data_IF_175035323160
#
_entry.id   IF_175035323160
#
_cell.length_a   1.000
_cell.length_b   1.000
_cell.length_c   1.000
_cell.angle_alpha   90.00
_cell.angle_beta   90.00
_cell.angle_gamma   90.00
#
_symmetry.space_group_name_H-M   'P 1'
#
loop_
_entity.id
_entity.type
_entity.pdbx_description
1 polymer ?
#
# COMPACT_ATOMS: atom_id res chain seq x y z
N UNK A 1 1.15 6.61 -13.39
CA UNK A 1 0.56 5.20 -13.03
C UNK A 1 0.03 5.16 -11.60
N UNK A 2 1.10 5.81 -10.80
CA UNK A 2 1.33 5.48 -9.37
C UNK A 2 -0.35 6.50 -9.07
N UNK A 3 -0.84 7.39 -9.31
CA UNK A 3 -1.98 8.08 -8.88
C UNK A 3 -3.20 7.43 -9.21
N UNK A 4 -2.88 6.91 -10.73
CA UNK A 4 -4.10 5.63 -11.04
C UNK A 4 -4.34 4.73 -10.36
N UNK A 5 -3.06 3.73 -9.91
CA UNK A 5 -3.09 2.75 -9.15
C UNK A 5 -3.34 3.08 -7.63
N UNK A 6 -3.38 4.33 -7.19
CA UNK A 6 -4.11 4.44 -5.90
C UNK A 6 -5.68 4.65 -6.30
N UNK A 7 -5.92 5.63 -7.22
CA UNK A 7 -7.66 5.66 -7.27
C UNK A 7 -8.24 4.22 -7.38
N UNK A 8 -7.69 3.38 -8.21
CA UNK A 8 -8.24 1.98 -8.70
C UNK A 8 -8.34 1.44 -6.90
N UNK A 9 -7.18 1.27 -6.18
CA UNK A 9 -7.45 0.65 -5.03
C UNK A 9 -8.27 1.16 -4.30
N UNK A 10 -8.39 2.95 -4.22
CA UNK A 10 -9.53 3.22 -3.63
C UNK A 10 -11.18 3.21 -4.20
N UNK A 11 -11.26 2.95 -5.53
CA UNK A 11 -12.29 2.70 -5.61
C UNK A 11 -12.91 1.26 -5.31
N UNK A 12 -11.57 0.24 -5.58
CA UNK A 12 -11.67 -1.02 -5.05
C UNK A 12 -12.22 -1.32 -3.04
N UNK A 13 -11.41 -0.55 -2.41
CA UNK A 13 -11.62 -0.43 -1.19
C UNK A 13 -13.03 -0.57 -0.81
N UNK A 14 -13.32 1.39 -1.51
CA UNK A 14 -14.97 2.16 -0.96
C UNK A 14 -16.08 1.62 -1.70
N UNK A 15 -15.68 0.23 -2.58
CA UNK A 15 -16.51 -0.63 -3.56
C UNK A 15 -17.13 -1.65 -2.57
N UNK A 16 -15.96 -2.22 -1.76
CA UNK A 16 -15.95 -3.26 -1.06
C UNK A 16 -16.82 -2.98 -0.05
N UNK A 17 -16.74 -1.81 0.90
CA UNK A 17 -17.22 -1.54 2.03
C UNK A 17 -18.37 -1.03 1.59
N UNK A 18 -18.83 -0.72 0.35
CA UNK A 18 -20.06 0.06 0.53
C UNK A 18 -21.04 -0.59 -0.36
N UNK A 19 -20.80 -2.10 -1.10
CA UNK A 19 -21.75 -2.55 -1.66
C UNK A 19 -21.74 -2.15 -3.44
N UNK A 20 -20.56 -1.83 -3.89
CA UNK A 20 -19.90 -0.98 -5.04
C UNK A 20 -20.22 -2.69 -6.56
N UNK A 21 -20.25 -2.25 -7.55
CA UNK A 21 -20.52 -3.32 -8.50
C UNK A 21 -19.20 -4.18 -8.78
N UNK A 22 -19.26 -5.68 -8.90
CA UNK A 22 -18.39 -5.91 -9.07
C UNK A 22 -17.55 -5.69 -9.68
N UNK A 23 -17.59 -5.20 -11.27
CA UNK A 23 -16.70 -4.73 -12.21
C UNK A 23 -15.83 -3.73 -11.62
N UNK A 24 -15.92 -2.57 -10.81
CA UNK A 24 -15.30 -1.67 -10.39
C UNK A 24 -14.09 -2.09 -9.26
N UNK A 25 -14.62 -2.96 -8.44
CA UNK A 25 -13.25 -4.10 -7.53
C UNK A 25 -12.55 -4.23 -8.32
N UNK A 26 -13.37 -5.50 -9.11
CA UNK A 26 -12.35 -6.61 -10.12
C UNK A 26 -11.35 -5.62 -10.96
N UNK A 27 -12.01 -4.58 -11.60
CA UNK A 27 -11.33 -3.89 -12.19
C UNK A 27 -9.92 -3.02 -11.35
N UNK A 28 -10.70 -2.74 -10.53
CA UNK A 28 -9.80 -1.54 -9.05
C UNK A 28 -8.28 -2.85 -8.73
N UNK A 29 -8.79 -3.77 -8.32
CA UNK A 29 -8.10 -4.72 -8.10
C UNK A 29 -6.95 -4.97 -8.98
N UNK A 30 -7.09 -5.46 -10.33
CA UNK A 30 -6.15 -6.01 -11.07
C UNK A 30 -5.42 -4.86 -11.62
N UNK A 31 -6.29 -3.39 -11.92
CA UNK A 31 -5.19 -2.05 -11.96
C UNK A 31 -4.38 -2.23 -11.06
N UNK A 32 -4.46 -2.01 -9.62
CA UNK A 32 -3.40 -1.96 -8.67
C UNK A 32 -2.29 -2.90 -8.49
N UNK A 33 -2.49 -4.58 -9.75
CA UNK A 33 -1.37 -5.03 -9.50
C UNK A 33 -0.08 -4.30 -10.29
N UNK A 34 -0.31 -3.33 -11.27
CA UNK A 34 0.65 -2.61 -12.00
C UNK A 34 1.64 -2.45 -10.89
N UNK A 35 1.17 -2.10 -9.81
CA UNK A 35 2.57 -1.93 -8.52
C UNK A 35 2.24 -2.08 -6.96
N UNK A 36 2.32 -3.84 -7.51
CA UNK A 36 2.14 -4.36 -6.49
C UNK A 36 2.87 -4.35 -5.31
N UNK A 37 3.96 -4.11 -5.04
CA UNK A 37 4.98 -3.52 -3.87
C UNK A 37 4.16 -2.33 -3.16
N UNK A 38 3.62 -1.54 -3.77
CA UNK A 38 2.71 -0.05 -3.49
C UNK A 38 1.61 -0.46 -2.55
N UNK A 39 1.36 -1.64 -3.14
CA UNK A 39 -0.40 -1.92 -2.45
C UNK A 39 -0.45 -3.47 -2.14
N UNK A 40 0.46 -4.15 -1.36
CA UNK A 40 0.22 -5.52 -1.36
C UNK A 40 -0.08 -5.33 0.24
N UNK A 41 -0.29 -4.82 0.95
CA UNK A 41 -0.52 -4.96 2.57
C UNK A 41 -2.26 -4.31 2.34
N UNK A 42 -2.32 -3.18 1.73
CA UNK A 42 -3.76 -2.69 1.40
C UNK A 42 -5.08 -3.49 0.13
N UNK A 43 -4.47 -4.18 -0.65
CA UNK A 43 -5.04 -4.95 -1.51
C UNK A 43 -5.28 -6.58 -0.67
N UNK A 44 -4.45 -6.82 0.75
CA UNK A 44 -4.29 -7.84 1.55
C UNK A 44 -5.61 -7.43 2.52
N UNK A 45 -5.56 -6.28 2.84
CA UNK A 45 -6.82 -6.01 3.17
C UNK A 45 -8.40 -6.06 2.93
N UNK A 46 -8.24 -5.66 1.53
CA UNK A 46 -9.51 -5.68 0.87
C UNK A 46 -9.96 -7.06 0.71
N UNK A 47 -9.06 -8.47 0.13
CA UNK A 47 -8.94 -9.47 0.16
C UNK A 47 -9.74 -10.19 0.90
N UNK A 48 -9.06 -9.83 2.05
CA UNK A 48 -9.86 -10.35 3.69
C UNK A 48 -10.84 -10.00 3.63
N UNK A 49 -11.27 -8.50 3.66
CA UNK A 49 -12.48 -8.25 3.92
C UNK A 49 -13.88 -8.71 2.70
N UNK A 50 -13.46 -9.21 1.66
CA UNK A 50 -13.72 -9.62 0.40
C UNK A 50 -14.62 -10.91 1.36
N UNK A 51 -13.37 -11.60 1.91
CA UNK A 51 -13.83 -12.95 2.45
C UNK A 51 -14.38 -13.35 3.06
N UNK A 52 -14.32 -11.94 4.59
CA UNK A 52 -15.17 -11.77 5.36
C UNK A 52 -16.99 -11.57 4.81
N UNK A 53 -17.00 -11.05 4.17
CA UNK A 53 -17.87 -10.50 3.75
C UNK A 53 -18.80 -11.25 2.56
N UNK A 54 -18.37 -12.74 2.28
CA UNK A 54 -18.76 -13.66 1.55
C UNK A 54 -18.88 -13.45 0.37
N UNK A 55 -18.34 -12.31 -0.79
CA UNK A 55 -18.49 -11.64 -2.17
C UNK A 55 -17.25 -12.59 -2.90
N UNK A 56 -17.85 -13.89 -3.08
CA UNK A 56 -17.08 -14.79 -3.79
C UNK A 56 -16.77 -14.65 -5.19
N UNK A 57 -18.13 -14.09 -6.01
CA UNK A 57 -17.95 -13.50 -7.21
C UNK A 57 -16.49 -12.69 -7.40
N UNK A 58 -16.53 -11.94 -6.68
CA UNK A 58 -15.16 -10.82 -7.01
C UNK A 58 -14.14 -11.34 -6.83
N UNK A 59 -14.06 -12.16 -5.98
CA UNK A 59 -12.87 -13.47 -5.56
C UNK A 59 -12.74 -14.20 -6.89
N UNK A 60 -13.81 -14.76 -6.97
CA UNK A 60 -13.28 -15.55 -8.37
C UNK A 60 -12.91 -14.85 -9.66
N UNK A 61 -13.77 -13.52 -9.95
CA UNK A 61 -13.27 -12.97 -11.09
C UNK A 61 -11.44 -12.55 -11.10
N UNK A 62 -11.54 -11.54 -9.58
CA UNK A 62 -10.21 -11.12 -9.41
C UNK A 62 -9.00 -12.55 -9.64
N UNK A 63 -9.24 -13.53 -9.09
CA UNK A 63 -8.32 -14.57 -9.29
C UNK A 63 -8.57 -15.63 -10.18
N UNK A 64 -9.33 -15.54 -11.08
CA UNK A 64 -9.43 -16.03 -12.63
C UNK A 64 -8.82 -15.28 -13.43
N UNK A 65 -9.04 -13.60 -13.50
CA UNK A 65 -8.11 -12.94 -14.21
C UNK A 65 -6.84 -12.69 -14.07
N UNK A 66 -6.76 -12.66 -12.84
CA UNK A 66 -5.04 -12.69 -12.50
C UNK A 66 -4.49 -14.02 -12.80
N UNK A 67 -5.13 -15.69 -12.46
CA UNK A 67 -4.48 -16.58 -13.33
C UNK A 67 -4.38 -16.54 -15.01
N UNK A 68 -5.49 -16.10 -15.40
CA UNK A 68 -5.22 -15.79 -16.91
C UNK A 68 -4.06 -14.64 -17.49
N UNK A 69 -3.45 -14.14 -16.74
CA UNK A 69 -2.71 -12.87 -16.85
C UNK A 69 -1.68 -13.56 -16.56
N UNK A 70 -1.22 -14.62 -15.46
CA UNK A 70 0.02 -15.40 -14.81
C UNK A 70 0.00 -16.51 -16.54
N UNK A 71 -0.82 -16.80 -17.03
CA UNK A 71 -0.89 -18.34 -17.70
C UNK A 71 -0.21 -17.75 -19.45
N UNK A 72 -0.89 -16.47 -19.44
CA UNK A 72 -0.50 -15.36 -20.83
C UNK A 72 0.75 -14.83 -20.49
N UNK A 73 1.16 -14.74 -19.79
CA UNK A 73 2.81 -14.25 -19.10
C UNK A 73 3.93 -15.50 -18.96
N UNK A 74 3.24 -16.64 -18.69
CA UNK A 74 3.58 -18.07 -19.45
C UNK A 74 4.30 -18.43 -20.26
N UNK A 75 2.98 -18.00 -21.15
CA UNK A 75 2.92 -18.53 -22.83
C UNK A 75 3.95 -17.45 -23.46
N UNK A 76 4.06 -16.36 -23.06
CA UNK A 76 5.14 -15.23 -23.72
C UNK A 76 6.35 -15.39 -22.80
N UNK A 77 6.77 -15.26 -22.37
CA UNK A 77 7.95 -15.60 -21.63
C UNK A 77 8.00 -16.88 -20.77
N UNK A 78 8.46 -18.51 -21.02
CA UNK A 78 7.81 -19.38 -20.29
C UNK A 78 8.70 -19.99 -19.23
N UNK A 79 10.37 -19.54 -19.34
CA UNK A 79 11.59 -19.56 -18.20
C UNK A 79 11.36 -18.03 -17.09
N UNK A 80 10.06 -17.16 -17.14
CA UNK A 80 9.60 -16.37 -16.09
C UNK A 80 10.12 -16.27 -15.29
N UNK A 81 9.55 -17.17 -14.41
CA UNK A 81 9.59 -18.14 -13.54
C UNK A 81 10.85 -18.79 -13.13
N UNK A 82 11.90 -19.41 -13.46
CA UNK A 82 12.69 -19.89 -13.41
C UNK A 82 13.92 -18.50 -13.27
N UNK A 83 13.45 -17.70 -13.79
CA UNK A 83 14.92 -16.22 -13.81
C UNK A 83 14.35 -15.77 -12.84
N UNK A 84 13.22 -15.68 -12.26
CA UNK A 84 12.76 -14.62 -10.96
C UNK A 84 13.39 -15.92 -9.74
N UNK A 85 13.42 -16.71 -9.92
CA UNK A 85 13.80 -18.16 -8.69
C UNK A 85 15.62 -17.81 -8.56
N UNK A 86 15.88 -17.95 -9.61
CA UNK A 86 17.66 -17.34 -10.22
C UNK A 86 17.88 -16.08 -9.75
N UNK A 87 17.15 -15.07 -9.89
CA UNK A 87 17.10 -13.47 -9.53
C UNK A 87 17.19 -13.55 -7.88
N UNK A 88 15.92 -14.23 -7.05
CA UNK A 88 15.83 -13.97 -6.02
C UNK A 88 17.20 -15.37 -4.81
N UNK A 89 17.12 -16.04 -5.51
CA UNK A 89 18.29 -16.78 -4.89
C UNK A 89 20.04 -16.23 -5.07
N UNK A 90 20.05 -15.77 -6.12
CA UNK A 90 21.81 -14.79 -6.60
C UNK A 90 21.65 -13.60 -5.36
N UNK A 91 20.53 -12.77 -4.92
CA UNK A 91 20.57 -11.50 -4.63
C UNK A 91 19.81 -10.46 -5.92
N UNK A 92 20.23 -11.23 -7.09
CA UNK A 92 20.25 -10.00 -7.93
C UNK A 92 18.91 -9.22 -8.07
N UNK A 93 17.75 -9.72 -7.67
CA UNK A 93 16.56 -8.96 -7.47
C UNK A 93 16.47 -7.47 -6.77
N UNK A 94 18.04 -7.46 -6.03
CA UNK A 94 18.49 -6.12 -5.02
C UNK A 94 19.24 -4.82 -6.05
N UNK A 95 19.62 -5.48 -7.31
CA UNK A 95 20.62 -4.23 -7.71
C UNK A 95 22.01 -4.68 -7.95
N UNK A 96 22.35 -5.79 -8.54
CA UNK A 96 23.44 -5.97 -9.75
C UNK A 96 23.82 -4.75 -10.45
N UNK A 97 24.83 -5.05 -11.65
CA UNK A 97 24.99 -4.01 -12.56
C UNK A 97 23.92 -3.94 -13.37
N UNK A 98 23.20 -4.83 -13.59
CA UNK A 98 21.54 -4.88 -14.40
C UNK A 98 20.40 -5.19 -13.72
N UNK A 99 20.64 -4.75 -12.40
CA UNK A 99 19.07 -5.05 -11.53
C UNK A 99 18.21 -4.30 -11.44
N UNK A 100 16.76 -4.74 -11.13
CA UNK A 100 15.82 -3.95 -11.51
C UNK A 100 15.50 -3.29 -10.79
N UNK A 101 15.93 -2.87 -9.66
CA UNK A 101 16.47 -1.53 -8.65
C UNK A 101 17.34 -0.35 -8.88
N UNK A 102 16.24 0.13 -9.83
CA UNK A 102 16.76 1.76 -10.16
C UNK A 102 17.92 2.52 -9.16
N UNK A 103 18.39 3.07 -9.48
CA UNK A 103 19.41 4.15 -8.08
C UNK A 103 17.94 5.42 -7.91
N UNK A 104 18.19 5.56 -6.93
CA UNK A 104 16.99 6.21 -6.27
C UNK A 104 15.71 5.75 -5.25
N UNK A 105 15.76 4.95 -5.00
CA UNK A 105 15.23 4.08 -3.90
C UNK A 105 16.21 4.25 -2.85
N UNK A 106 15.41 4.94 -2.02
CA UNK A 106 15.30 5.62 -1.11
C UNK A 106 14.59 5.18 0.12
N UNK A 107 14.96 4.77 1.38
CA UNK A 107 13.96 3.58 2.41
C UNK A 107 14.81 3.67 3.52
N UNK A 108 14.63 3.13 4.88
CA UNK A 108 15.10 2.87 5.90
C UNK A 108 15.90 1.77 5.74
N UNK A 109 15.46 1.14 5.03
CA UNK A 109 16.16 -0.03 4.82
C UNK A 109 17.89 0.19 4.54
N UNK A 110 18.14 0.98 3.56
CA UNK A 110 19.39 1.54 3.06
C UNK A 110 20.18 2.24 4.44
N UNK A 111 19.13 2.43 5.41
CA UNK A 111 20.14 3.36 6.57
C UNK A 111 20.49 2.14 7.72
N UNK A 112 20.09 0.96 7.39
CA UNK A 112 20.55 -0.37 8.01
C UNK A 112 18.89 -0.66 9.09
N UNK A 113 17.79 0.04 8.66
CA UNK A 113 16.64 -0.77 9.57
C UNK A 113 15.73 -1.67 9.30
N UNK A 114 15.74 -2.79 9.70
CA UNK A 114 15.14 -3.60 9.14
C UNK A 114 13.26 -2.93 9.64
N UNK A 115 12.46 -4.09 8.00
CA UNK A 115 11.44 -3.65 7.78
C UNK A 115 10.63 -4.32 8.96
N UNK A 116 11.16 -5.34 9.59
CA UNK A 116 10.48 -6.28 10.55
C UNK A 116 10.28 -5.40 12.14
N UNK A 117 11.25 -3.99 12.19
CA UNK A 117 10.93 -3.36 13.36
C UNK A 117 9.14 -2.86 12.88
N UNK A 118 8.94 -2.33 12.04
CA UNK A 118 7.65 -1.89 11.50
C UNK A 118 6.28 -3.24 11.48
N UNK A 119 6.92 -4.51 11.52
CA UNK A 119 5.33 -5.81 11.94
C UNK A 119 4.67 -5.49 12.76
N UNK A 120 4.46 -4.78 14.73
CA UNK A 120 3.65 -4.16 15.14
C UNK A 120 2.68 -3.44 14.73
N UNK A 121 3.51 -2.24 13.79
CA UNK A 121 2.18 -1.46 13.22
C UNK A 121 1.27 -2.84 12.01
N UNK A 122 2.04 -3.75 11.07
CA UNK A 122 0.94 -3.89 10.40
C UNK A 122 -0.16 -5.33 11.41
N UNK A 123 0.32 -5.76 12.55
CA UNK A 123 -0.47 -6.38 13.45
C UNK A 123 -1.64 -5.48 14.21
N UNK A 124 -1.28 -4.15 14.50
CA UNK A 124 -2.48 -3.25 14.99
C UNK A 124 -3.34 -2.86 13.94
N UNK A 125 -2.98 -3.27 12.60
CA UNK A 125 -3.91 -2.48 11.34
C UNK A 125 -4.83 -4.29 11.42
N UNK A 126 -4.24 -5.06 11.46
CA UNK A 126 -4.80 -6.42 11.24
C UNK A 126 -5.99 -6.69 12.34
N UNK A 127 -5.83 -6.12 13.72
CA UNK A 127 -6.19 -6.43 14.78
C UNK A 127 -7.04 -5.03 14.86
N UNK A 128 -7.42 -3.82 13.97
CA UNK A 128 -8.61 -3.45 13.86
C UNK A 128 -9.38 -3.16 12.97
N UNK A 129 -8.97 -3.89 12.03
CA UNK A 129 -9.71 -4.85 10.45
C UNK A 129 -10.30 -5.80 11.24
N UNK A 130 -10.18 -6.40 12.36
CA UNK A 130 -11.10 -7.56 13.01
C UNK A 130 -11.84 -7.06 13.70
N UNK A 131 -11.65 -5.96 14.61
CA UNK A 131 -12.73 -5.48 15.18
C UNK A 131 -13.80 -4.10 14.49
N UNK A 132 -13.20 -3.51 13.63
CA UNK A 132 -13.67 -2.54 13.19
C UNK A 132 -14.37 -2.54 11.41
N UNK A 133 -13.62 -3.59 10.80
CA UNK A 133 -13.60 -3.92 9.59
C UNK A 133 -12.85 -3.24 8.31
N UNK A 134 -13.15 -3.13 7.56
CA UNK A 134 -12.25 -2.28 6.50
C UNK A 134 -13.02 -0.85 6.81
N UNK A 135 -12.22 -0.08 7.04
CA UNK A 135 -12.62 1.55 7.52
C UNK A 135 -11.88 2.59 6.34
N UNK A 136 -12.48 3.39 5.99
CA UNK A 136 -11.43 4.86 5.41
C UNK A 136 -10.62 4.85 6.37
N UNK A 137 -10.34 4.71 7.88
CA UNK A 137 -9.38 5.22 9.01
C UNK A 137 -7.81 3.63 8.83
N UNK A 138 -8.10 3.01 8.83
CA UNK A 138 -8.00 1.34 8.82
C UNK A 138 -7.04 1.33 7.64
N UNK A 139 -7.76 1.50 6.62
CA UNK A 139 -7.32 1.61 5.34
C UNK A 139 -6.36 2.57 4.89
N UNK A 140 -6.04 3.92 5.50
CA UNK A 140 -5.29 4.84 5.14
C UNK A 140 -3.90 4.40 6.07
N UNK A 141 -4.22 3.68 7.29
CA UNK A 141 -3.20 3.32 7.97
C UNK A 141 -2.46 2.34 7.13
N UNK A 142 -2.98 1.03 6.69
CA UNK A 142 -2.63 0.21 5.73
C UNK A 142 -1.72 0.42 4.46
N UNK A 143 -2.37 1.86 3.93
CA UNK A 143 -1.13 2.49 3.29
C UNK A 143 -0.04 2.51 3.87
N UNK A 144 0.13 3.39 4.81
CA UNK A 144 1.31 4.21 5.25
C UNK A 144 2.11 3.16 6.13
N UNK A 145 1.88 1.81 6.31
CA UNK A 145 2.14 0.49 6.89
C UNK A 145 2.41 -0.15 6.16
N UNK A 146 1.97 -0.37 4.73
CA UNK A 146 2.82 -0.80 3.44
C UNK A 146 4.33 -0.23 3.66
N UNK A 147 4.60 1.50 2.88
CA UNK A 147 5.47 1.86 2.54
C UNK A 147 6.47 1.60 4.22
N UNK A 148 6.30 1.40 5.35
CA UNK A 148 6.91 0.95 5.99
C UNK A 148 7.57 -0.65 6.05
N UNK A 149 6.56 -1.42 5.77
CA UNK A 149 6.66 -2.79 5.50
C UNK A 149 7.72 -2.88 4.20
N UNK A 150 7.52 -2.32 3.27
CA UNK A 150 7.55 -2.80 2.25
C UNK A 150 8.28 -1.51 1.59
N UNK A 151 10.25 -1.13 2.11
CA UNK A 151 10.63 0.48 1.53
C UNK A 151 10.74 0.34 -0.06
N UNK A 152 10.07 -0.07 -1.09
CA UNK A 152 10.39 -0.39 -2.33
C UNK A 152 9.58 1.12 -2.92
N UNK A 153 9.67 2.53 -2.49
CA UNK A 153 9.08 3.21 -2.98
C UNK A 153 9.88 4.22 -3.75
N UNK A 154 9.37 5.04 -5.02
CA UNK A 154 9.83 6.80 -5.00
C UNK A 154 9.26 7.95 -5.06
N UNK A 155 9.74 9.05 -4.49
CA UNK A 155 9.39 10.36 -4.87
C UNK A 155 8.18 10.54 -4.72
N UNK A 156 7.23 9.96 -6.09
CA UNK A 156 6.35 10.49 -7.05
C UNK A 156 5.64 9.01 -6.77
N UNK A 157 6.13 8.05 -5.63
CA UNK A 157 4.45 7.47 -4.76
C UNK A 157 4.22 8.03 -3.56
N UNK A 158 4.72 8.66 -3.03
CA UNK A 158 4.42 9.78 -1.79
C UNK A 158 3.18 9.85 -1.76
N UNK A 159 2.63 10.28 -3.14
CA UNK A 159 1.15 11.00 -3.78
C UNK A 159 0.74 9.94 -2.73
N UNK A 160 0.37 8.39 -2.37
CA UNK A 160 -0.17 7.60 -1.76
C UNK A 160 -0.69 8.36 -0.52
N UNK A 161 0.24 8.79 -0.24
CA UNK A 161 0.19 9.50 1.73
C UNK A 161 -0.72 10.47 1.55
N UNK A 162 -0.88 11.19 0.48
CA UNK A 162 -2.78 12.30 0.52
C UNK A 162 -3.34 11.64 1.00
N UNK A 163 -3.92 10.57 1.46
CA UNK A 163 -4.87 9.66 1.27
C UNK A 163 -5.16 9.71 3.17
N UNK A 164 -3.97 9.25 3.77
CA UNK A 164 -3.55 9.05 5.64
C UNK A 164 -3.75 10.73 5.99
N UNK A 165 -3.08 11.76 5.15
CA UNK A 165 -3.46 13.53 5.68
C UNK A 165 -4.63 13.55 5.74
N UNK A 166 -5.50 13.80 4.56
CA UNK A 166 -6.70 13.74 4.19
C UNK A 166 -7.44 12.85 5.98
N UNK A 167 -7.29 12.08 6.28
CA UNK A 167 -7.86 11.30 7.32
C UNK A 167 -7.55 11.86 8.37
N UNK A 168 -6.77 11.89 8.37
CA UNK A 168 -5.72 13.12 9.61
C UNK A 168 -6.56 14.30 9.84
N UNK A 169 -6.66 14.87 8.71
CA UNK A 169 -6.94 16.83 8.41
C UNK A 169 -8.71 16.33 9.22
N UNK A 170 -9.12 15.44 8.47
CA UNK A 170 -10.94 15.14 9.13
C UNK A 170 -11.08 14.94 10.27
N UNK A 171 -10.10 14.43 11.19
CA UNK A 171 -10.04 14.14 12.67
C UNK A 171 -9.63 15.13 13.42
N UNK A 172 -9.03 16.05 12.89
CA UNK A 172 -8.20 17.05 13.70
C UNK A 172 -8.68 18.19 14.66
N UNK A 173 -8.37 18.46 16.33
CA UNK A 173 -8.56 19.42 17.30
C UNK A 173 -7.15 20.08 17.03
N UNK A 174 -7.43 21.39 17.52
CA UNK A 174 -6.08 22.70 16.85
C UNK A 174 -4.82 22.02 17.47
N UNK A 175 -4.26 21.37 18.05
CA UNK A 175 -3.02 21.07 18.67
C UNK A 175 -2.46 20.07 17.46
N UNK A 176 -3.42 19.67 16.43
CA UNK A 176 -2.86 18.22 15.39
C UNK A 176 -2.37 18.91 14.08
N UNK A 177 -2.24 20.62 14.27
CA UNK A 177 -2.15 21.21 12.85
C UNK A 177 -0.95 21.12 12.58
N UNK A 178 0.33 20.83 13.54
CA UNK A 178 1.32 20.89 13.47
C UNK A 178 1.91 19.42 13.11
N UNK A 179 1.05 18.35 12.84
CA UNK A 179 1.52 17.12 12.33
C UNK A 179 1.10 16.98 10.98
N UNK A 180 -0.22 17.67 10.56
CA UNK A 180 -0.75 17.90 9.09
C UNK A 180 0.15 18.58 8.24
N UNK A 181 0.69 20.06 8.84
CA UNK A 181 1.80 20.50 8.40
C UNK A 181 3.06 19.88 8.00
N UNK A 182 3.40 18.95 9.03
CA UNK A 182 4.56 18.27 8.55
C UNK A 182 4.43 17.33 7.62
N UNK A 183 3.16 16.76 7.65
CA UNK A 183 2.84 15.41 6.80
C UNK A 183 2.42 16.01 5.31
N UNK A 184 1.87 16.80 5.40
CA UNK A 184 1.86 17.82 4.06
C UNK A 184 3.06 18.54 3.22
N UNK A 185 4.05 19.15 4.37
CA UNK A 185 5.11 19.81 4.19
C UNK A 185 6.16 18.40 3.67
N UNK A 186 5.88 17.45 4.25
CA UNK A 186 6.85 15.94 3.18
C UNK A 186 6.42 15.32 2.28
N UNK A 187 4.48 15.51 1.86
CA UNK A 187 4.54 15.08 0.79
C UNK A 187 4.83 16.30 -0.59
N UNK A 188 4.67 17.40 -0.35
CA UNK A 188 4.37 18.29 -1.13
C UNK A 188 6.50 19.47 -1.56
N UNK A 189 6.87 18.70 -0.56
CA UNK A 189 8.24 19.53 -0.18
C UNK A 189 9.57 18.45 -0.39
N UNK A 190 9.10 17.77 -0.07
CA UNK A 190 10.41 16.44 0.05
C UNK A 190 10.12 15.84 -1.14
N UNK A 191 10.17 15.58 -2.38
CA UNK A 191 10.61 14.89 -3.92
C UNK A 191 12.09 15.50 -3.74
N UNK A 192 12.51 16.10 -3.34
CA UNK A 192 13.92 16.50 -3.00
C UNK A 192 14.85 16.31 -2.45
N UNK A 193 14.52 15.86 -0.95
CA UNK A 193 15.57 15.53 0.30
C UNK A 193 15.40 14.27 0.40
N UNK A 194 16.54 13.85 1.07
CA UNK A 194 16.47 12.80 1.94
C UNK A 194 15.39 12.09 3.32
N UNK A 195 14.97 13.46 3.41
CA UNK A 195 13.25 13.48 4.78
C UNK A 195 12.21 12.88 4.28
N UNK A 196 12.00 12.28 2.87
CA UNK A 196 10.87 11.87 2.25
C UNK A 196 10.71 10.38 2.81
N UNK A 197 12.08 9.43 3.19
CA UNK A 197 12.18 8.48 4.36
C UNK A 197 11.54 8.65 5.35
N UNK A 198 11.08 9.30 5.97
CA UNK A 198 10.56 9.35 7.23
C UNK A 198 8.61 9.91 7.38
N UNK A 199 8.38 10.35 6.07
CA UNK A 199 7.31 10.28 5.82
C UNK A 199 6.38 9.24 6.62
N UNK A 200 6.56 8.01 5.87
CA UNK A 200 5.96 7.35 6.56
C UNK A 200 5.38 6.98 8.16
N UNK A 201 6.76 7.29 8.58
CA UNK A 201 6.76 6.85 10.14
C UNK A 201 6.25 8.41 10.70
N UNK A 202 6.67 9.04 10.37
CA UNK A 202 5.75 10.54 10.53
C UNK A 202 4.43 10.32 10.77
N UNK A 203 3.51 9.77 9.43
CA UNK A 203 2.46 9.47 9.47
C UNK A 203 1.63 8.52 10.07
N UNK A 204 2.79 7.24 10.50
CA UNK A 204 2.28 6.25 10.77
C UNK A 204 2.02 6.49 12.77
N UNK A 205 3.02 7.18 12.93
CA UNK A 205 3.20 7.79 14.37
C UNK A 205 1.26 8.86 14.41
N UNK A 206 1.08 9.49 13.57
CA UNK A 206 0.46 10.31 13.82
C UNK A 206 -0.85 9.71 13.72
N UNK A 207 -1.31 8.94 12.93
CA UNK A 207 -2.39 7.86 12.42
C UNK A 207 -2.36 7.33 13.69
N UNK A 208 -1.49 7.04 15.36
CA UNK A 208 -1.82 6.30 15.91
C UNK A 208 -1.68 6.95 17.58
N UNK A 209 -1.30 8.14 17.60
CA UNK A 209 -1.18 9.82 18.45
C UNK A 209 -2.33 10.23 18.20
N UNK A 210 -3.37 9.89 17.30
CA UNK A 210 -4.64 10.40 16.48
C UNK A 210 -5.52 9.69 16.07
N UNK A 211 -6.21 8.52 17.24
CA UNK A 211 -6.82 7.51 16.71
C UNK A 211 -8.33 7.80 16.11
N UNK A 212 -7.88 8.41 14.87
CA UNK A 212 -9.18 9.02 13.66
C UNK A 212 -10.24 8.32 14.34
N UNK A 213 -11.04 9.05 14.50
CA UNK A 213 -12.33 9.37 15.27
C UNK A 213 -13.22 7.85 15.10
N UNK A 214 -13.07 7.06 15.99
CA UNK A 214 -14.06 6.18 15.81
C UNK A 214 -15.57 6.09 16.20
N UNK A 215 -16.04 7.51 15.18
CA UNK A 215 -17.76 7.48 15.29
C UNK A 215 -17.85 6.47 14.64
N UNK A 216 -19.14 5.88 14.97
CA UNK A 216 -19.94 4.67 14.26
C UNK A 216 -20.60 5.45 12.79
#
# INVERSE_FOLDING_TARGET
VSPLVNLALLGAAWGVANGGTTGWIVGGLLFATVKPHLVLFPALLIGLELLKTRQWRVLLWTGGLLLGLIFVAFLLQPDWFMQMMGALSSGDFRGGQAGLVSTGYVGLRELGVSGWVFAPFGVYVLYRWVKDGLTPAGFSLAIVVNFLLIPYSRSYDDVLLILPLVALAKGQKRADWGVFLLGAGSVFGLPFTNFSMLTPVVLAIACLLNPLNTDK
#
